data_IF_335296214787
#
_entry.id   IF_335296214787
#
_cell.length_a   1.000
_cell.length_b   1.000
_cell.length_c   1.000
_cell.angle_alpha   90.00
_cell.angle_beta   90.00
_cell.angle_gamma   90.00
#
_symmetry.space_group_name_H-M   'P 1'
#
loop_
_entity.id
_entity.type
_entity.pdbx_description
1 polymer ?
#
# COMPACT_ATOMS: atom_id res chain seq x y z
N UNK A 1 7.35 19.62 -11.91
CA UNK A 1 6.72 17.84 -11.93
C UNK A 1 6.86 18.01 -13.45
N UNK A 2 8.03 16.98 -13.50
CA UNK A 2 8.56 16.28 -15.11
C UNK A 2 7.38 16.15 -16.19
N UNK A 3 7.65 17.01 -17.35
CA UNK A 3 6.86 16.84 -18.84
C UNK A 3 6.56 14.72 -19.15
N UNK A 4 8.08 14.41 -18.64
CA UNK A 4 8.17 13.05 -18.61
C UNK A 4 7.15 11.96 -18.16
N UNK A 5 6.61 12.56 -16.62
CA UNK A 5 6.01 11.67 -16.08
C UNK A 5 4.73 11.14 -16.61
N UNK A 6 3.98 12.53 -17.06
CA UNK A 6 3.31 12.79 -17.75
C UNK A 6 3.01 12.00 -19.01
N UNK A 7 3.99 12.47 -19.59
CA UNK A 7 4.50 11.12 -20.97
C UNK A 7 4.04 10.04 -20.55
N UNK A 8 4.26 9.37 -20.00
CA UNK A 8 4.53 7.80 -19.76
C UNK A 8 3.34 7.25 -18.71
N UNK A 9 2.08 8.39 -19.02
CA UNK A 9 0.81 7.73 -17.88
C UNK A 9 0.71 8.10 -17.10
N UNK A 10 1.60 8.89 -15.79
CA UNK A 10 1.48 9.05 -14.69
C UNK A 10 1.46 10.63 -14.61
N UNK A 11 0.13 10.90 -14.22
CA UNK A 11 -0.07 12.21 -13.85
C UNK A 11 -0.55 12.61 -12.28
N UNK A 12 0.06 13.10 -11.67
CA UNK A 12 0.47 12.57 -10.47
C UNK A 12 -0.83 13.88 -9.93
N UNK A 13 -0.78 15.17 -10.74
CA UNK A 13 -1.83 16.21 -9.97
C UNK A 13 -3.52 15.44 -10.29
N UNK A 14 -3.58 14.72 -11.43
CA UNK A 14 -4.96 13.85 -11.64
C UNK A 14 -5.22 12.83 -10.85
N UNK A 15 -3.86 11.91 -10.76
CA UNK A 15 -4.43 11.25 -9.46
C UNK A 15 -4.61 11.32 -8.14
N UNK A 16 -3.79 12.50 -7.45
CA UNK A 16 -4.58 13.19 -6.29
C UNK A 16 -5.35 13.77 -6.35
N UNK A 17 -6.65 14.37 -7.36
CA UNK A 17 -7.40 14.73 -7.33
C UNK A 17 -8.33 13.54 -7.53
N UNK A 18 -8.34 12.62 -7.92
CA UNK A 18 -9.19 11.27 -7.98
C UNK A 18 -9.42 10.62 -6.50
N UNK A 19 -7.78 10.81 -6.17
CA UNK A 19 -7.84 9.92 -4.93
C UNK A 19 -8.61 10.64 -3.61
N UNK A 20 -7.87 11.93 -3.83
CA UNK A 20 -9.30 12.82 -2.88
C UNK A 20 -10.99 12.79 -2.83
N UNK A 21 -11.21 13.03 -4.08
CA UNK A 21 -12.33 12.63 -4.47
C UNK A 21 -13.33 11.38 -4.05
N UNK A 22 -12.22 9.87 -4.21
CA UNK A 22 -12.87 8.54 -3.93
C UNK A 22 -12.58 8.55 -2.16
N UNK A 23 -11.89 9.07 -1.07
CA UNK A 23 -11.49 9.00 0.07
C UNK A 23 -12.69 9.61 0.92
N UNK A 24 -13.48 10.67 0.37
CA UNK A 24 -15.01 10.65 0.93
C UNK A 24 -16.03 9.85 0.88
N UNK A 25 -15.98 8.93 0.04
CA UNK A 25 -16.30 8.01 0.01
C UNK A 25 -15.67 6.68 0.91
N UNK A 26 -14.38 6.51 0.75
CA UNK A 26 -14.03 5.66 1.70
C UNK A 26 -14.45 5.74 2.76
N UNK A 27 -14.04 6.95 3.25
CA UNK A 27 -14.33 7.52 4.92
C UNK A 27 -15.88 7.60 5.03
N UNK A 28 -16.58 7.47 3.97
CA UNK A 28 -18.39 6.79 4.94
C UNK A 28 -18.32 5.83 5.14
N UNK A 29 -17.60 4.71 5.16
CA UNK A 29 -17.62 3.40 5.15
C UNK A 29 -16.78 2.66 6.29
N UNK A 30 -15.93 4.30 6.88
CA UNK A 30 -15.18 3.64 7.94
C UNK A 30 -16.39 3.45 9.36
N UNK A 31 -16.28 2.84 9.85
CA UNK A 31 -16.27 2.74 11.61
C UNK A 31 -15.39 3.73 12.58
N UNK A 32 -16.07 3.97 13.94
CA UNK A 32 -15.00 4.76 14.53
C UNK A 32 -13.84 3.96 15.03
N UNK A 33 -13.58 2.83 14.88
CA UNK A 33 -12.83 1.91 15.14
C UNK A 33 -11.55 1.84 13.64
N UNK A 34 -12.03 2.41 12.82
CA UNK A 34 -10.96 2.68 12.16
C UNK A 34 -9.86 3.66 12.26
N UNK A 35 -8.83 3.76 12.02
CA UNK A 35 -7.67 5.00 13.65
C UNK A 35 -7.28 5.46 12.41
N UNK A 36 -7.33 5.47 10.79
CA UNK A 36 -6.89 6.10 9.70
C UNK A 36 -5.41 5.58 9.90
N UNK A 37 -4.49 6.50 8.69
CA UNK A 37 -3.28 5.91 8.46
C UNK A 37 -2.30 7.42 8.82
N UNK A 38 -1.80 7.20 9.70
CA UNK A 38 -0.40 8.59 10.07
C UNK A 38 0.39 8.91 8.91
N UNK A 39 1.07 7.36 8.74
CA UNK A 39 2.12 7.53 8.08
C UNK A 39 2.18 6.79 6.81
N UNK A 40 0.63 6.08 6.07
CA UNK A 40 0.66 6.56 4.76
C UNK A 40 0.70 4.90 4.21
N UNK A 41 1.19 3.74 4.77
CA UNK A 41 1.26 2.74 4.67
C UNK A 41 0.68 1.80 5.06
N UNK A 42 0.10 1.22 5.98
CA UNK A 42 -1.35 0.36 6.27
C UNK A 42 -2.42 0.93 6.59
N UNK A 43 -3.63 -0.07 7.04
CA UNK A 43 -4.59 0.65 7.95
C UNK A 43 -4.51 -0.09 9.03
N UNK A 44 -5.24 0.72 10.01
CA UNK A 44 -5.46 0.71 11.55
C UNK A 44 -6.81 0.40 11.64
N UNK A 45 -7.22 -0.61 12.36
CA UNK A 45 -8.35 -1.22 12.98
C UNK A 45 -8.27 -1.36 14.68
N UNK A 46 -9.45 -0.71 15.38
CA UNK A 46 -8.70 -0.81 16.67
C UNK A 46 -9.91 -2.17 17.40
N UNK A 47 -9.26 -3.23 17.31
CA UNK A 47 -10.10 -4.42 18.07
C UNK A 47 -10.73 -3.97 19.15
N UNK A 48 -10.26 -3.38 20.22
CA UNK A 48 -10.37 -3.02 21.51
C UNK A 48 -9.59 -2.26 22.10
N UNK A 49 -9.32 -1.65 23.62
CA UNK A 49 -8.71 -1.00 24.14
C UNK A 49 -7.40 -1.54 24.40
N UNK A 50 -6.31 -2.62 23.80
CA UNK A 50 -5.16 -3.12 23.97
C UNK A 50 -4.94 -3.38 22.74
N UNK A 51 -6.00 -3.51 21.78
CA UNK A 51 -4.96 -4.39 20.34
C UNK A 51 -5.74 -3.85 19.56
N UNK A 52 -4.93 -3.62 18.20
CA UNK A 52 -4.63 -2.76 16.79
C UNK A 52 -4.42 -3.43 15.86
N UNK A 53 -5.13 -3.67 14.52
CA UNK A 53 -4.46 -4.47 13.94
C UNK A 53 -4.04 -3.72 12.89
N UNK A 54 -2.66 -3.50 12.32
CA UNK A 54 -2.40 -3.36 10.81
C UNK A 54 -2.68 -4.03 9.82
N UNK A 55 -3.23 -3.48 9.05
CA UNK A 55 -2.88 -4.53 7.60
C UNK A 55 -2.64 -3.43 6.34
N UNK A 56 -1.89 -4.52 5.55
CA UNK A 56 -1.28 -3.45 4.02
C UNK A 56 -1.30 -4.71 3.35
N UNK A 57 -1.54 -4.22 1.95
CA UNK A 57 -0.88 -5.31 0.67
C UNK A 57 -0.53 -4.24 -0.42
N UNK A 58 0.34 -4.79 -1.40
CA UNK A 58 1.44 -3.63 -1.94
C UNK A 58 1.64 -5.29 -3.06
N UNK A 59 2.79 -5.20 -4.25
CA UNK A 59 2.66 -5.92 -5.20
C UNK A 59 4.12 -5.23 -5.37
N UNK A 60 5.04 -6.61 -6.12
CA UNK A 60 6.42 -6.39 -6.54
C UNK A 60 6.62 -5.31 -7.88
N UNK A 61 5.75 -5.01 -8.13
CA UNK A 61 6.01 -3.70 -9.24
C UNK A 61 6.31 -4.31 -10.76
N UNK A 62 6.88 -3.50 -11.00
CA UNK A 62 7.44 -3.54 -12.87
C UNK A 62 8.68 -4.71 -12.82
N UNK A 63 8.91 -5.15 -11.42
CA UNK A 63 10.25 -6.26 -11.22
C UNK A 63 9.38 -7.51 -12.01
N UNK A 64 8.25 -7.69 -11.75
CA UNK A 64 7.51 -8.71 -12.29
C UNK A 64 7.27 -8.97 -13.60
N UNK A 65 7.79 -8.12 -14.47
CA UNK A 65 7.73 -8.15 -15.92
C UNK A 65 9.34 -8.38 -16.51
N UNK A 66 10.20 -7.77 -15.71
CA UNK A 66 11.31 -8.16 -15.87
C UNK A 66 11.96 -9.93 -15.92
N UNK A 67 10.98 -10.45 -14.86
CA UNK A 67 10.91 -11.71 -13.67
C UNK A 67 10.66 -12.77 -15.40
N UNK A 68 9.81 -12.33 -15.70
CA UNK A 68 9.20 -13.06 -16.64
C UNK A 68 9.76 -13.19 -18.53
N UNK A 69 10.57 -11.49 -18.51
CA UNK A 69 10.97 -11.64 -19.55
C UNK A 69 12.48 -12.65 -19.68
N UNK A 70 12.86 -12.64 -18.07
CA UNK A 70 14.53 -13.55 -17.70
C UNK A 70 13.95 -14.61 -17.64
N UNK A 71 12.65 -15.48 -17.08
CA UNK A 71 12.10 -16.63 -16.79
C UNK A 71 12.33 -16.50 -16.10
N UNK A 72 13.09 -15.81 -14.75
CA UNK A 72 13.77 -15.74 -13.19
C UNK A 72 12.69 -15.34 -12.06
N UNK A 73 12.15 -16.13 -11.61
CA UNK A 73 10.99 -15.87 -10.88
C UNK A 73 11.51 -16.39 -9.48
N UNK A 74 12.88 -16.54 -9.06
CA UNK A 74 13.75 -16.96 -7.91
C UNK A 74 13.59 -15.39 -7.28
N UNK A 75 13.05 -15.20 -5.89
CA UNK A 75 13.13 -14.19 -5.17
C UNK A 75 11.57 -13.43 -5.20
N UNK A 76 10.80 -13.38 -6.66
CA UNK A 76 9.91 -12.89 -6.24
C UNK A 76 9.16 -12.89 -5.22
N UNK A 77 8.39 -13.89 -4.65
CA UNK A 77 7.81 -14.00 -3.30
C UNK A 77 8.35 -13.73 -2.67
N UNK A 78 9.67 -13.62 -1.99
CA UNK A 78 10.45 -13.10 -1.14
C UNK A 78 9.98 -11.53 -1.11
N UNK A 79 10.18 -11.13 -2.42
CA UNK A 79 10.36 -9.47 -2.74
C UNK A 79 8.61 -9.20 -2.19
N UNK A 80 7.65 -9.79 -2.33
CA UNK A 80 6.18 -9.68 -2.12
C UNK A 80 6.05 -9.51 -0.97
N UNK A 81 6.40 -10.50 -0.08
CA UNK A 81 6.55 -10.87 1.46
C UNK A 81 6.95 -9.90 2.24
N UNK A 82 7.96 -8.43 1.57
CA UNK A 82 9.13 -7.99 1.93
C UNK A 82 8.29 -6.60 1.69
N UNK A 83 7.62 -6.52 0.33
CA UNK A 83 6.83 -4.93 0.43
C UNK A 83 5.94 -4.75 1.34
N UNK A 84 4.64 -5.89 1.57
CA UNK A 84 4.01 -5.79 2.57
C UNK A 84 4.76 -5.68 3.97
N UNK A 85 5.24 -6.23 4.36
CA UNK A 85 6.06 -6.44 5.46
C UNK A 85 6.78 -5.05 5.83
N UNK A 86 7.01 -4.60 4.79
CA UNK A 86 7.84 -3.51 5.35
C UNK A 86 6.62 -2.03 5.39
N UNK A 87 5.68 -1.95 4.81
CA UNK A 87 4.53 -1.09 4.89
C UNK A 87 4.17 -1.57 6.46
N UNK A 88 4.16 -2.10 7.42
CA UNK A 88 3.67 -3.20 8.49
C UNK A 88 4.70 -2.12 9.41
N UNK A 89 5.89 -2.82 9.41
CA UNK A 89 6.59 -2.37 10.14
C UNK A 89 7.34 -0.10 10.31
N UNK A 90 6.80 0.11 9.12
CA UNK A 90 6.34 1.32 8.84
C UNK A 90 5.57 2.00 9.80
N UNK A 91 4.34 1.53 10.75
CA UNK A 91 3.61 1.50 11.42
C UNK A 91 4.04 1.05 12.67
N UNK A 92 5.04 0.49 12.85
CA UNK A 92 5.44 -0.07 14.64
C UNK A 92 4.54 -1.44 14.80
N UNK A 93 4.27 -2.10 13.44
CA UNK A 93 3.05 -3.71 13.93
C UNK A 93 4.30 -4.94 13.53
N UNK A 94 3.67 -5.40 14.57
CA UNK A 94 4.55 -7.28 14.07
C UNK A 94 3.85 -7.78 13.15
N UNK A 95 4.57 -8.69 12.04
CA UNK A 95 3.84 -8.99 11.10
C UNK A 95 3.55 -10.62 11.60
N UNK A 96 2.06 -10.78 11.41
CA UNK A 96 1.82 -12.27 11.80
C UNK A 96 1.05 -13.15 10.95
N UNK A 97 0.77 -12.82 9.32
CA UNK A 97 0.67 -14.26 8.73
C UNK A 97 0.82 -12.91 7.04
N UNK A 98 0.80 -13.91 6.00
CA UNK A 98 0.65 -13.34 4.96
C UNK A 98 -0.36 -13.91 3.97
#
# INVERSE_FOLDING_TARGET
>A
MSKLYKKSGVDVIKTDKLISQALKFIKSSHSDNVLGNKLGFSAEYKVNKDITLCAATDGVGTKAILAAELNEYKGIGQDLVAMCSNDLLCNKAKPLFF
#
